data_IF_337485551797
#
_entry.id   IF_337485551797
#
_cell.length_a   1.000
_cell.length_b   1.000
_cell.length_c   1.000
_cell.angle_alpha   90.00
_cell.angle_beta   90.00
_cell.angle_gamma   90.00
#
_symmetry.space_group_name_H-M   'P 1'
#
loop_
_entity.id
_entity.type
_entity.pdbx_description
1 polymer ?
#
# COMPACT_ATOMS: atom_id res chain seq x y z
N UNK A 1 6.71 10.06 -11.95
CA UNK A 1 7.86 9.05 -11.60
C UNK A 1 7.11 7.77 -11.46
N UNK A 2 6.73 7.29 -10.47
CA UNK A 2 5.63 6.25 -9.99
C UNK A 2 5.27 5.62 -11.48
N UNK A 3 4.39 6.18 -12.00
CA UNK A 3 4.10 5.41 -13.55
C UNK A 3 4.49 5.39 -14.36
N UNK A 4 5.89 5.70 -14.55
CA UNK A 4 6.74 5.57 -15.07
C UNK A 4 7.70 4.33 -14.93
N UNK A 5 7.57 4.37 -13.14
CA UNK A 5 7.92 2.81 -12.72
C UNK A 5 7.84 1.82 -13.07
N UNK A 6 6.33 2.28 -12.77
CA UNK A 6 5.05 1.06 -13.83
C UNK A 6 5.26 0.57 -14.66
N UNK A 7 5.82 1.21 -15.46
CA UNK A 7 6.33 0.57 -16.80
C UNK A 7 7.59 0.02 -17.15
N UNK A 8 8.34 0.74 -16.17
CA UNK A 8 9.66 -0.62 -16.06
C UNK A 8 9.57 -1.67 -15.18
N UNK A 9 8.69 -1.57 -14.37
CA UNK A 9 8.42 -2.84 -13.59
C UNK A 9 7.41 -3.04 -13.93
N UNK A 10 6.45 -3.76 -14.64
CA UNK A 10 5.29 -4.26 -15.05
C UNK A 10 4.50 -5.09 -14.22
N UNK A 11 5.69 -5.94 -13.85
CA UNK A 11 4.96 -7.42 -12.88
C UNK A 11 4.25 -7.09 -11.76
N UNK A 12 3.29 -7.45 -11.11
CA UNK A 12 2.99 -7.23 -9.95
C UNK A 12 2.13 -8.05 -9.14
N UNK A 13 1.96 -8.73 -7.93
CA UNK A 13 0.94 -9.86 -7.38
C UNK A 13 -0.36 -9.28 -7.94
N UNK A 14 -1.17 -10.50 -8.52
CA UNK A 14 -2.65 -10.77 -8.76
C UNK A 14 -3.27 -9.95 -7.84
N UNK A 15 -3.41 -10.08 -6.50
CA UNK A 15 -4.23 -9.28 -5.85
C UNK A 15 -3.51 -8.22 -5.00
N UNK A 16 -3.59 -6.91 -5.49
CA UNK A 16 -3.61 -5.83 -4.08
C UNK A 16 -4.52 -5.44 -3.49
N UNK A 17 -4.41 -5.24 -2.18
CA UNK A 17 -5.18 -4.35 -1.22
C UNK A 17 -4.45 -3.08 -0.66
N UNK A 18 -4.95 -2.19 -0.05
CA UNK A 18 -4.51 -0.82 0.33
C UNK A 18 -4.92 -0.76 1.64
N UNK A 19 -4.42 0.06 2.61
CA UNK A 19 -4.98 -0.11 3.69
C UNK A 19 -4.64 1.53 4.10
N UNK A 20 -5.44 2.98 4.19
CA UNK A 20 -5.02 4.33 4.98
C UNK A 20 -6.25 4.60 5.82
N UNK A 21 -5.34 5.53 6.25
CA UNK A 21 -5.98 5.86 8.11
C UNK A 21 -4.80 6.68 9.17
N UNK A 22 -5.30 6.84 10.42
CA UNK A 22 -4.08 7.77 11.11
C UNK A 22 -3.92 6.74 11.73
N UNK A 23 -4.57 5.57 12.38
CA UNK A 23 -4.12 4.62 13.34
C UNK A 23 -4.87 3.41 12.75
N UNK A 24 -3.83 2.10 13.05
CA UNK A 24 -4.47 0.64 12.72
C UNK A 24 -4.16 0.39 11.52
N UNK A 25 -3.36 1.24 10.46
CA UNK A 25 -2.97 0.46 9.51
C UNK A 25 -1.81 -0.44 9.08
N UNK A 26 -0.87 -1.07 10.03
CA UNK A 26 -0.12 -1.89 10.47
C UNK A 26 -0.26 -3.07 10.90
N UNK A 27 -1.53 -3.06 11.75
CA UNK A 27 -2.22 -4.22 12.27
C UNK A 27 -3.39 -4.30 11.10
N UNK A 28 -4.04 -3.87 10.87
CA UNK A 28 -4.91 -4.50 9.14
C UNK A 28 -4.41 -5.20 8.45
N UNK A 29 -3.26 -4.35 7.88
CA UNK A 29 -2.24 -4.94 6.86
C UNK A 29 -1.70 -6.44 7.46
N UNK A 30 -1.05 -6.32 8.16
CA UNK A 30 -0.69 -7.54 9.02
C UNK A 30 -2.05 -9.15 9.66
N UNK A 31 -3.28 -8.67 9.56
CA UNK A 31 -4.02 -8.87 9.97
C UNK A 31 -4.68 -9.90 8.53
N UNK A 32 -4.92 -9.01 7.38
CA UNK A 32 -5.09 -9.29 6.39
C UNK A 32 -4.08 -10.51 5.78
N UNK A 33 -2.47 -10.35 6.09
CA UNK A 33 -1.64 -11.06 5.07
C UNK A 33 -1.90 -12.65 6.11
N UNK A 34 -2.02 -12.22 7.29
CA UNK A 34 -2.25 -13.57 8.35
C UNK A 34 -3.35 -14.69 7.60
N UNK A 35 -4.35 -13.53 7.70
CA UNK A 35 -5.66 -14.58 6.84
C UNK A 35 -5.46 -14.81 5.14
N UNK A 36 -4.53 -14.27 5.28
CA UNK A 36 -4.11 -14.95 3.24
C UNK A 36 -3.51 -16.25 3.36
N UNK A 37 -2.34 -16.33 4.46
CA UNK A 37 -1.66 -17.28 4.96
C UNK A 37 -2.66 -18.46 5.60
N UNK A 38 -3.57 -17.96 6.88
CA UNK A 38 -4.16 -19.19 7.13
C UNK A 38 -5.29 -19.79 6.01
N UNK A 39 -5.47 -19.40 4.66
CA UNK A 39 -6.08 -19.43 3.48
C UNK A 39 -5.45 -20.04 2.57
N UNK A 40 -3.77 -20.41 2.70
CA UNK A 40 -2.63 -21.07 1.86
C UNK A 40 -2.77 -20.14 0.56
N UNK A 41 -3.11 -18.82 0.86
CA UNK A 41 -2.65 -17.58 -0.24
C UNK A 41 -0.78 -17.36 -0.18
N UNK A 42 -0.22 -17.33 -1.32
CA UNK A 42 1.12 -16.51 -1.24
C UNK A 42 1.36 -15.34 -0.74
N UNK A 43 1.18 -14.68 0.24
CA UNK A 43 1.01 -13.19 0.83
C UNK A 43 2.41 -12.92 1.22
N UNK A 44 2.39 -11.32 0.81
CA UNK A 44 2.98 -10.55 1.60
C UNK A 44 2.40 -9.65 2.43
N UNK A 45 3.17 -8.37 2.81
CA UNK A 45 2.63 -6.82 3.73
C UNK A 45 3.72 -6.46 2.86
N UNK A 46 3.55 -5.29 2.79
CA UNK A 46 4.73 -3.58 3.08
C UNK A 46 3.81 -2.42 3.67
N UNK A 47 4.66 -2.13 4.66
CA UNK A 47 4.60 -0.93 5.22
C UNK A 47 5.46 -0.64 6.63
N UNK A 48 4.95 -0.57 7.77
CA UNK A 48 5.61 0.22 8.46
C UNK A 48 6.70 -0.49 9.26
N UNK A 49 6.09 -2.12 8.94
CA UNK A 49 7.26 -3.14 9.38
C UNK A 49 8.20 -3.50 8.74
N UNK A 50 8.51 -3.11 7.28
CA UNK A 50 9.44 -3.16 5.85
C UNK A 50 8.31 -4.17 5.06
N UNK A 51 8.92 -4.94 4.52
CA UNK A 51 8.21 -5.87 3.62
C UNK A 51 8.26 -7.63 4.23
N UNK A 52 7.07 -7.93 4.39
CA UNK A 52 7.03 -9.17 4.77
C UNK A 52 6.59 -10.44 4.08
N UNK A 53 7.71 -10.92 4.22
CA UNK A 53 7.03 -12.45 2.98
C UNK A 53 6.68 -13.89 3.96
N UNK A 54 6.60 -14.62 4.17
CA UNK A 54 6.32 -15.95 4.99
C UNK A 54 7.81 -16.21 5.73
N UNK A 55 8.28 -15.08 6.47
CA UNK A 55 9.14 -15.54 7.30
C UNK A 55 10.14 -14.74 7.78
N UNK A 56 10.69 -13.84 6.07
CA UNK A 56 11.60 -12.98 5.76
C UNK A 56 11.47 -11.63 6.17
N UNK A 57 12.07 -10.60 6.63
CA UNK A 57 11.43 -9.38 6.57
C UNK A 57 12.71 -8.54 6.37
N UNK A 58 12.01 -7.62 5.19
CA UNK A 58 13.41 -6.78 4.52
C UNK A 58 12.55 -5.18 5.16
N UNK A 59 13.71 -4.76 5.32
CA UNK A 59 13.80 -3.07 5.66
C UNK A 59 13.54 -2.38 5.04
N UNK A 60 12.88 -1.30 5.16
CA UNK A 60 12.29 -0.69 4.39
C UNK A 60 12.28 1.13 4.95
N UNK A 61 12.75 2.12 4.04
CA UNK A 61 13.11 3.47 4.73
C UNK A 61 11.56 4.39 5.38
N UNK A 62 10.14 3.75 4.52
CA UNK A 62 9.29 4.69 4.62
C UNK A 62 8.40 3.65 5.00
N UNK A 63 6.93 4.23 5.43
CA UNK A 63 5.63 2.67 5.47
C UNK A 63 5.23 2.73 4.15
N UNK A 64 5.34 3.59 3.51
CA UNK A 64 5.18 3.57 1.82
C UNK A 64 6.50 3.90 1.19
N UNK A 65 7.04 3.07 0.53
CA UNK A 65 8.60 3.46 -0.36
C UNK A 65 8.19 4.15 -1.06
N UNK A 66 9.43 4.84 -1.85
CA UNK A 66 9.38 5.85 -2.39
C UNK A 66 9.05 4.84 -3.69
N UNK A 67 8.47 5.63 -5.14
CA UNK A 67 7.86 4.86 -6.47
C UNK A 67 8.71 3.64 -7.24
N UNK A 68 10.03 4.00 -6.67
CA UNK A 68 10.91 3.15 -7.94
C UNK A 68 11.27 1.88 -7.12
N UNK A 69 11.25 2.32 -5.81
CA UNK A 69 11.45 0.85 -4.38
C UNK A 69 10.40 0.49 -4.73
N UNK A 70 8.85 0.75 -4.95
CA UNK A 70 7.43 0.31 -4.65
C UNK A 70 7.93 -0.34 -5.91
N UNK A 71 7.57 -0.10 -6.97
CA UNK A 71 7.03 -0.98 -7.72
C UNK A 71 8.46 -2.12 -8.21
N UNK A 72 9.63 -1.66 -8.05
CA UNK A 72 10.41 -2.79 -8.25
C UNK A 72 10.13 -4.04 -6.98
N UNK A 73 9.76 -3.45 -5.94
CA UNK A 73 9.51 -4.48 -5.05
C UNK A 73 8.09 -4.98 -5.33
N UNK A 74 7.21 -4.74 -5.84
CA UNK A 74 5.88 -5.32 -6.46
C UNK A 74 6.30 -6.38 -8.15
N UNK A 75 7.71 -6.20 -8.51
CA UNK A 75 8.21 -7.39 -9.67
C UNK A 75 8.63 -8.36 -9.39
N UNK A 76 9.88 -8.38 -7.72
CA UNK A 76 10.19 -9.07 -7.20
C UNK A 76 9.65 -10.01 -6.88
N UNK A 77 8.23 -9.57 -5.63
CA UNK A 77 6.96 -10.38 -5.20
C UNK A 77 6.60 -11.38 -5.82
N UNK A 78 5.91 -10.46 -6.96
CA UNK A 78 5.84 -11.02 -7.99
C UNK A 78 6.59 -12.58 -8.99
N UNK A 79 7.42 -12.28 -8.83
CA UNK A 79 8.16 -13.39 -9.57
C UNK A 79 8.95 -14.35 -8.58
N UNK A 80 8.37 -14.00 -7.08
CA UNK A 80 8.94 -14.69 -5.86
C UNK A 80 7.39 -15.93 -5.77
N UNK A 81 6.46 -15.36 -6.56
CA UNK A 81 4.97 -16.09 -6.82
C UNK A 81 4.34 -16.17 -5.54
N UNK A 82 4.76 -14.61 -5.08
CA UNK A 82 3.62 -13.86 -4.46
C UNK A 82 2.31 -13.36 -5.16
N UNK A 83 1.14 -13.72 -4.60
CA UNK A 83 -0.18 -13.75 -5.43
C UNK A 83 -0.78 -12.68 -4.52
N UNK A 84 -0.78 -12.32 -3.51
CA UNK A 84 -2.06 -11.58 -2.74
C UNK A 84 -0.74 -10.32 -2.01
N UNK A 85 -0.90 -8.98 -2.12
CA UNK A 85 -0.20 -8.23 -1.06
C UNK A 85 -0.66 -7.15 -0.44
N UNK A 86 -0.53 -6.89 0.44
CA UNK A 86 -1.66 -5.56 1.06
C UNK A 86 -0.26 -4.65 1.54
N UNK A 87 -0.57 -3.56 1.19
CA UNK A 87 0.08 -2.23 1.42
C UNK A 87 -0.39 -1.24 2.56
N UNK A 88 0.60 -0.60 2.74
CA UNK A 88 0.11 0.51 4.00
C UNK A 88 -0.03 1.66 2.87
N UNK A 89 -0.68 2.81 2.71
CA UNK A 89 -1.08 3.38 2.03
C UNK A 89 -0.81 4.85 2.64
N UNK A 90 0.28 5.46 3.70
CA UNK A 90 0.61 6.87 4.33
C UNK A 90 -0.22 7.65 3.99
N UNK A 91 -0.38 9.15 4.56
CA UNK A 91 -1.02 10.24 3.35
C UNK A 91 -0.05 10.76 3.10
N UNK A 92 1.71 10.54 3.44
CA UNK A 92 2.37 10.89 3.21
C UNK A 92 2.88 10.44 1.66
N UNK A 93 2.84 8.93 1.58
CA UNK A 93 3.06 8.09 0.82
C UNK A 93 1.83 8.48 -0.97
N UNK A 94 0.74 8.60 -0.26
CA UNK A 94 -0.66 8.94 -1.55
C UNK A 94 -0.64 10.60 -1.70
N UNK A 95 -0.25 11.42 -1.01
CA UNK A 95 -0.06 13.04 -1.55
C UNK A 95 1.55 13.21 -2.10
N UNK A 96 2.62 12.33 -2.11
CA UNK A 96 3.28 12.14 -3.33
C UNK A 96 3.41 11.37 -4.23
N UNK A 97 2.30 10.77 -4.52
CA UNK A 97 2.37 9.87 -5.98
C UNK A 97 2.77 9.03 -5.57
N UNK A 98 3.07 8.16 -4.37
CA UNK A 98 4.19 7.26 -4.21
C UNK A 98 3.55 5.92 -5.17
N UNK A 99 2.22 6.02 -4.92
CA UNK A 99 1.45 4.29 -5.38
C UNK A 99 0.79 4.31 -6.74
N UNK A 100 1.11 5.73 -7.35
CA UNK A 100 0.08 5.75 -8.81
C UNK A 100 0.47 4.73 -9.42
N UNK A 101 0.31 4.32 -10.82
CA UNK A 101 0.70 2.87 -11.39
C UNK A 101 -0.04 1.75 -10.57
N UNK A 102 0.05 1.67 -9.31
CA UNK A 102 -0.55 0.43 -8.52
C UNK A 102 -2.11 -0.41 -9.29
N UNK A 103 -2.28 -0.92 -9.38
CA UNK A 103 -3.04 -2.12 -9.44
C UNK A 103 -3.89 -2.47 -8.49
N UNK A 104 -4.61 -1.23 -7.64
CA UNK A 104 -5.23 -1.92 -6.47
C UNK A 104 -6.83 -2.72 -6.51
N UNK A 105 -6.77 -3.79 -5.95
CA UNK A 105 -8.13 -4.50 -6.16
C UNK A 105 -9.20 -4.56 -5.00
N UNK A 106 -8.74 -3.05 -3.54
CA UNK A 106 -9.56 -3.55 -2.71
C UNK A 106 -9.33 -2.61 -2.12
N UNK A 107 -8.94 -1.09 -1.16
CA UNK A 107 -9.13 -0.09 -0.48
C UNK A 107 -9.54 0.13 1.38
N UNK A 108 -9.25 -0.55 2.27
CA UNK A 108 -9.51 0.30 3.62
C UNK A 108 -9.16 1.29 3.93
N UNK A 109 -10.19 2.06 4.56
CA UNK A 109 -10.05 3.29 5.48
C UNK A 109 -10.54 2.71 7.18
N UNK A 110 -9.14 3.09 7.74
CA UNK A 110 -9.42 2.65 8.97
C UNK A 110 -10.15 3.62 10.31
N UNK A 111 -9.63 5.00 10.33
CA UNK A 111 -9.96 6.17 10.49
C UNK A 111 -9.51 7.28 10.43
N UNK A 112 -9.71 8.38 10.68
CA UNK A 112 -9.20 9.59 11.06
C UNK A 112 -9.17 10.59 12.46
N UNK A 113 -8.11 10.75 12.57
CA UNK A 113 -8.22 11.66 14.03
C UNK A 113 -6.89 12.83 13.45
N UNK A 114 -6.45 13.39 14.28
CA UNK A 114 -5.49 14.39 13.95
C UNK A 114 -3.95 14.19 14.19
N UNK A 115 -3.07 14.20 13.68
CA UNK A 115 -1.58 13.66 13.09
C UNK A 115 -1.05 14.71 11.68
N UNK A 116 0.09 14.31 11.46
CA UNK A 116 1.28 14.95 10.36
C UNK A 116 0.87 16.46 10.01
N UNK A 117 0.01 17.58 10.81
CA UNK A 117 0.48 18.63 10.65
C UNK A 117 1.19 19.45 10.73
N UNK A 118 2.46 18.90 10.79
CA UNK A 118 3.70 19.10 10.32
C UNK A 118 4.14 19.68 8.68
N UNK A 119 3.39 18.13 8.16
CA UNK A 119 3.38 18.22 6.49
C UNK A 119 2.34 18.74 6.03
N UNK A 120 0.66 18.06 6.80
CA UNK A 120 -0.31 18.83 5.76
C UNK A 120 -0.39 20.42 6.39
N UNK A 121 -0.88 20.70 5.91
CA UNK A 121 -1.20 22.00 6.38
C UNK A 121 -2.53 22.40 7.08
N UNK A 122 -3.32 21.85 6.90
CA UNK A 122 -4.68 21.34 7.80
C UNK A 122 -4.86 19.91 8.07
N UNK A 123 -6.25 19.95 8.88
CA UNK A 123 -7.10 18.37 8.69
C UNK A 123 -7.74 18.25 7.68
N UNK A 124 -8.16 19.06 6.49
CA UNK A 124 -8.96 18.85 5.00
C UNK A 124 -7.64 18.49 4.13
N UNK A 125 -6.43 18.93 4.25
CA UNK A 125 -5.14 18.70 3.02
C UNK A 125 -4.61 17.46 3.39
N UNK A 126 -4.99 16.75 5.09
CA UNK A 126 -4.68 15.08 5.46
C UNK A 126 -5.41 14.12 5.12
N UNK A 127 -7.13 14.73 5.04
CA UNK A 127 -8.49 13.67 4.37
C UNK A 127 -8.09 13.73 3.05
N UNK A 128 -8.08 14.84 2.22
CA UNK A 128 -7.65 15.10 0.38
C UNK A 128 -6.73 13.70 0.63
N UNK A 129 -5.19 14.06 0.94
CA UNK A 129 -4.39 13.00 0.79
C UNK A 129 -5.01 11.69 0.86
N UNK A 130 -5.54 11.41 1.89
CA UNK A 130 -5.83 9.87 2.27
C UNK A 130 -7.62 9.64 1.69
N UNK A 131 -7.73 10.36 0.77
CA UNK A 131 -9.46 10.33 -0.24
C UNK A 131 -8.56 10.05 -1.35
N UNK A 132 -7.93 10.48 -1.22
CA UNK A 132 -6.88 9.80 -3.05
C UNK A 132 -6.95 8.62 -3.05
N UNK A 133 -6.96 7.51 -2.43
CA UNK A 133 -6.52 6.48 -2.45
C UNK A 133 -8.41 5.70 -2.88
N UNK A 134 -9.24 5.87 -2.81
CA UNK A 134 -10.56 6.37 -3.13
C UNK A 134 -11.03 6.70 -4.51
N UNK A 135 -10.49 7.77 -4.66
CA UNK A 135 -11.08 8.77 -6.00
C UNK A 135 -10.02 7.90 -6.91
N UNK A 136 -8.68 7.98 -6.82
CA UNK A 136 -7.78 8.44 -8.26
C UNK A 136 -6.95 6.71 -7.80
N UNK A 137 -7.02 5.96 -7.10
CA UNK A 137 -5.99 4.91 -6.71
C UNK A 137 -6.81 3.76 -7.09
N UNK A 138 -7.71 3.66 -6.02
CA UNK A 138 -8.45 2.68 -6.36
C UNK A 138 -9.88 2.88 -7.66
N UNK A 139 -9.77 1.20 -9.06
CA UNK A 139 -10.64 1.75 -9.65
C UNK A 139 -11.84 1.56 -9.44
N UNK A 140 -12.90 2.14 -10.26
CA UNK A 140 -14.13 2.81 -9.87
C UNK A 140 -15.12 1.56 -9.64
N UNK A 141 -14.80 0.46 -10.49
CA UNK A 141 -15.43 -0.45 -11.00
C UNK A 141 -15.22 -1.68 -9.55
N UNK A 142 -14.33 -1.46 -8.74
CA UNK A 142 -13.82 -2.17 -7.60
C UNK A 142 -14.74 -1.15 -6.34
N UNK A 143 -15.25 -0.85 -6.83
CA UNK A 143 -16.30 0.26 -5.11
C UNK A 143 -17.16 -0.76 -5.11
N UNK A 144 -17.28 -0.95 -3.65
CA UNK A 144 -19.03 -1.85 -3.28
C UNK A 144 -19.87 -1.26 -3.58
#
# INVERSE_FOLDING_TARGET
>A
MSEISALIYPKYPEIICAVTGTNGKTSTTNFLHQLWQLLNKNSSSIGTLGVINNEEIKDINNTTPDPVALHRTLSDLHNSGVSHLVLEASSHGLAQHRIDGVKVRAAGFTNISQDHLDYHKNMEDYFIAKKRLFTEILPKENYA
#
